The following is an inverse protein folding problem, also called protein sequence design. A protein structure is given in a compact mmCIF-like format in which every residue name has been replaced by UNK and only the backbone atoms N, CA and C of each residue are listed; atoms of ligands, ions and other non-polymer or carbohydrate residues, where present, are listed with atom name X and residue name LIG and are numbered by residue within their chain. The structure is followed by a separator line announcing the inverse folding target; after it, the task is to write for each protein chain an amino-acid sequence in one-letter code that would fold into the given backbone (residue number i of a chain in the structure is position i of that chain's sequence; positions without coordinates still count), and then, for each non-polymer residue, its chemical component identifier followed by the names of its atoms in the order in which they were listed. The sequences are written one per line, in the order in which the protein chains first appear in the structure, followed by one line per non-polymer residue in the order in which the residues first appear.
data_IF_211195991412
#
_entry.id   IF_211195991412
#
_cell.length_a   1.000
_cell.length_b   1.000
_cell.length_c   1.000
_cell.angle_alpha   90.00
_cell.angle_beta   90.00
_cell.angle_gamma   90.00
#
_symmetry.space_group_name_H-M   'P 1'
#
loop_
_entity.id
_entity.type
_entity.pdbx_description
1 polymer ?
#
# COMPACT_ATOMS: atom_id res chain seq x y z
N UNK A 1 44.29 -67.53 49.80
CA UNK A 1 44.82 -66.30 49.25
C UNK A 1 44.10 -65.48 49.01
N UNK A 2 43.15 -64.46 49.72
CA UNK A 2 42.29 -63.62 49.10
C UNK A 2 42.31 -62.27 49.30
N UNK A 3 43.11 -61.39 48.64
CA UNK A 3 43.23 -60.11 48.47
C UNK A 3 41.68 -58.92 49.13
N UNK A 4 42.22 -58.39 50.13
CA UNK A 4 41.54 -57.47 50.60
C UNK A 4 41.04 -56.04 49.62
N UNK A 5 40.33 -55.74 49.06
CA UNK A 5 40.23 -54.40 48.49
C UNK A 5 39.82 -53.35 49.18
N UNK A 6 40.67 -52.51 49.84
CA UNK A 6 40.33 -51.12 50.92
C UNK A 6 39.16 -50.31 49.89
N UNK A 7 37.89 -50.44 50.48
CA UNK A 7 37.10 -49.13 50.05
C UNK A 7 37.43 -48.16 50.09
N UNK A 8 37.81 -47.35 49.08
CA UNK A 8 37.57 -45.92 49.40
C UNK A 8 36.69 -45.50 50.16
N UNK A 9 36.37 -44.73 50.82
CA UNK A 9 34.93 -44.22 51.47
C UNK A 9 35.31 -42.18 50.56
N UNK A 10 34.32 -42.27 49.70
CA UNK A 10 34.50 -41.46 49.33
C UNK A 10 33.05 -40.34 49.79
N UNK A 11 33.51 -39.21 51.16
CA UNK A 11 32.17 -38.42 51.71
C UNK A 11 31.34 -38.05 50.68
N UNK A 12 30.21 -38.13 51.14
CA UNK A 12 28.66 -38.15 50.51
C UNK A 12 28.89 -36.46 50.46
N UNK A 13 29.46 -35.83 49.94
CA UNK A 13 28.75 -34.30 50.00
C UNK A 13 27.24 -34.38 48.99
N UNK A 14 25.94 -33.78 50.48
CA UNK A 14 24.42 -33.77 50.17
C UNK A 14 25.04 -32.99 48.52
N UNK A 15 23.70 -33.46 47.32
CA UNK A 15 24.16 -32.35 46.65
C UNK A 15 23.40 -30.89 46.94
N UNK A 16 23.86 -29.86 46.58
CA UNK A 16 23.53 -28.61 47.09
C UNK A 16 21.97 -28.16 46.88
N UNK A 17 21.38 -27.77 47.95
CA UNK A 17 19.59 -27.48 47.41
C UNK A 17 19.62 -27.18 46.32
N UNK A 18 18.97 -27.96 45.27
CA UNK A 18 18.41 -27.42 44.02
C UNK A 18 18.04 -26.08 44.52
N UNK A 19 18.69 -24.74 43.63
CA UNK A 19 18.04 -23.31 43.48
C UNK A 19 16.82 -23.85 42.80
N UNK A 20 15.28 -23.54 43.52
CA UNK A 20 13.98 -23.34 42.87
C UNK A 20 14.13 -22.42 42.83
N UNK A 21 14.24 -22.49 40.99
CA UNK A 21 14.05 -21.22 40.54
C UNK A 21 12.63 -21.47 40.48
N UNK A 22 12.33 -19.92 41.12
CA UNK A 22 10.55 -19.43 41.13
C UNK A 22 10.34 -19.08 39.90
N UNK A 23 10.02 -20.34 39.04
CA UNK A 23 9.29 -20.12 37.85
C UNK A 23 8.39 -19.48 38.00
N UNK A 24 8.65 -18.00 37.32
CA UNK A 24 7.71 -16.76 36.98
C UNK A 24 6.40 -17.49 36.45
N UNK A 25 5.48 -17.79 37.70
CA UNK A 25 4.42 -17.78 37.12
C UNK A 25 3.21 -16.56 36.77
N UNK A 26 3.58 -15.84 37.15
CA UNK A 26 3.09 -14.41 36.72
C UNK A 26 3.33 -14.32 35.02
N UNK A 27 4.55 -14.06 34.55
CA UNK A 27 4.18 -13.44 33.18
C UNK A 27 3.51 -13.84 31.99
N UNK A 28 3.17 -15.54 31.67
CA UNK A 28 2.72 -16.32 31.18
C UNK A 28 1.48 -17.00 31.38
N UNK A 29 0.78 -16.39 32.58
CA UNK A 29 -0.35 -17.37 32.67
C UNK A 29 -1.62 -15.68 32.13
N UNK A 30 -1.39 -14.58 32.20
CA UNK A 30 -2.39 -13.86 30.78
C UNK A 30 -2.47 -14.17 29.64
N UNK A 31 -1.63 -14.87 29.14
CA UNK A 31 -1.03 -14.67 27.73
C UNK A 31 -1.95 -16.31 27.48
N UNK A 32 -1.36 -17.30 27.98
CA UNK A 32 -2.24 -18.71 27.68
C UNK A 32 -3.40 -18.54 28.00
N UNK A 33 -4.45 -17.81 29.06
CA UNK A 33 -5.88 -17.58 29.44
C UNK A 33 -6.17 -16.19 27.93
N UNK A 34 -5.13 -15.65 26.97
CA UNK A 34 -5.79 -15.11 26.08
C UNK A 34 -5.62 -16.12 24.86
N UNK A 35 -4.55 -16.83 24.42
CA UNK A 35 -4.58 -18.17 23.70
C UNK A 35 -5.72 -18.95 23.46
N UNK A 36 -6.03 -19.16 25.12
CA UNK A 36 -7.25 -20.22 25.25
C UNK A 36 -8.51 -19.65 24.40
N UNK A 37 -8.97 -18.43 24.97
CA UNK A 37 -9.93 -17.50 24.97
C UNK A 37 -10.10 -17.40 22.96
N UNK A 38 -8.68 -17.32 22.19
CA UNK A 38 -8.83 -17.12 20.59
C UNK A 38 -8.99 -18.55 20.07
N UNK A 39 -8.59 -19.80 20.81
CA UNK A 39 -8.81 -20.63 20.15
C UNK A 39 -10.50 -21.08 20.46
N UNK A 40 -10.82 -20.58 21.52
CA UNK A 40 -12.07 -21.13 21.31
C UNK A 40 -13.22 -20.31 20.60
N UNK A 41 -12.71 -18.82 20.81
CA UNK A 41 -13.41 -18.32 20.03
C UNK A 41 -13.70 -18.49 18.35
N UNK A 42 -12.27 -18.84 17.88
CA UNK A 42 -11.97 -19.84 16.58
C UNK A 42 -12.87 -21.00 16.15
N UNK A 43 -13.12 -21.67 17.00
CA UNK A 43 -13.34 -22.90 17.06
C UNK A 43 -15.11 -22.64 16.88
N UNK A 44 -15.57 -21.99 17.72
CA UNK A 44 -16.82 -21.49 17.83
C UNK A 44 -17.71 -20.61 16.59
N UNK A 45 -16.54 -19.92 16.00
CA UNK A 45 -16.96 -19.73 14.80
C UNK A 45 -16.88 -19.81 13.62
N UNK A 46 -15.58 -21.18 13.23
CA UNK A 46 -16.00 -22.23 12.22
C UNK A 46 -16.87 -22.98 12.29
N UNK A 47 -17.58 -23.38 13.55
CA UNK A 47 -18.24 -24.34 13.97
C UNK A 47 -19.76 -23.29 13.02
N UNK A 48 -20.03 -22.63 13.57
CA UNK A 48 -21.61 -21.73 13.04
C UNK A 48 -20.78 -21.26 11.48
N UNK A 49 -20.12 -21.20 11.44
CA UNK A 49 -19.72 -20.92 9.97
C UNK A 49 -20.14 -22.15 8.98
N UNK A 50 -20.04 -23.05 9.27
CA UNK A 50 -20.23 -24.44 9.27
C UNK A 50 -21.53 -24.65 8.97
N UNK A 51 -22.14 -24.17 9.99
CA UNK A 51 -24.39 -24.26 10.22
C UNK A 51 -24.52 -23.47 9.16
N UNK A 52 -24.24 -22.24 9.33
CA UNK A 52 -25.09 -21.24 8.72
C UNK A 52 -24.39 -20.70 7.19
N UNK A 53 -23.68 -21.86 6.59
CA UNK A 53 -22.71 -21.20 5.71
C UNK A 53 -23.79 -21.34 3.90
N UNK A 54 -24.68 -21.87 4.30
CA UNK A 54 -25.76 -21.26 3.06
C UNK A 54 -26.60 -20.06 3.09
N UNK A 55 -27.51 -19.70 4.60
CA UNK A 55 -27.40 -18.21 4.91
C UNK A 55 -26.48 -17.09 4.54
N UNK A 56 -24.52 -17.52 4.80
CA UNK A 56 -23.86 -16.96 4.47
C UNK A 56 -23.62 -16.20 3.03
N UNK A 57 -23.76 -17.30 2.55
CA UNK A 57 -23.86 -17.24 0.55
C UNK A 57 -24.78 -16.67 0.08
N UNK A 58 -26.11 -16.89 0.65
CA UNK A 58 -27.30 -16.01 0.19
C UNK A 58 -27.28 -14.60 0.47
N UNK A 59 -26.80 -14.24 1.77
CA UNK A 59 -26.30 -12.93 2.02
C UNK A 59 -25.07 -11.94 1.08
N UNK A 60 -23.92 -12.71 1.01
CA UNK A 60 -23.21 -12.63 0.09
C UNK A 60 -23.86 -12.22 -1.56
N UNK A 61 -24.29 -13.37 -2.22
CA UNK A 61 -24.62 -12.56 -3.35
C UNK A 61 -25.99 -11.74 -3.25
N UNK A 62 -26.36 -11.65 -2.76
CA UNK A 62 -27.69 -10.02 -1.91
C UNK A 62 -26.50 -9.07 -2.67
N UNK A 63 -25.09 -9.20 -1.63
CA UNK A 63 -24.82 -7.66 -1.07
C UNK A 63 -24.29 -7.91 -2.31
N UNK A 64 -23.62 -8.30 -3.51
CA UNK A 64 -22.48 -8.08 -4.76
C UNK A 64 -23.63 -7.79 -5.49
N UNK A 65 -24.94 -8.44 -5.47
CA UNK A 65 -25.88 -7.72 -6.83
C UNK A 65 -26.58 -6.24 -6.46
N UNK A 66 -26.25 -6.39 -4.94
CA UNK A 66 -26.77 -4.72 -4.53
C UNK A 66 -25.48 -3.57 -5.14
N UNK A 67 -24.59 -3.91 -4.88
CA UNK A 67 -23.19 -3.51 -5.74
C UNK A 67 -23.39 -3.47 -6.89
N UNK A 68 -23.73 -4.15 -7.78
CA UNK A 68 -23.68 -4.13 -9.06
C UNK A 68 -24.75 -3.35 -9.52
N UNK A 69 -25.73 -3.40 -8.79
CA UNK A 69 -27.05 -2.65 -8.94
C UNK A 69 -27.17 -1.03 -9.25
N UNK A 70 -26.52 -0.68 -7.83
CA UNK A 70 -25.89 0.48 -7.68
C UNK A 70 -24.64 0.95 -8.47
N UNK A 71 -23.96 0.28 -8.71
CA UNK A 71 -22.96 0.48 -9.96
C UNK A 71 -23.78 0.85 -11.26
N UNK A 72 -24.81 0.29 -11.91
CA UNK A 72 -25.54 0.32 -12.79
C UNK A 72 -26.09 1.56 -12.82
N UNK A 73 -26.67 1.66 -11.82
CA UNK A 73 -27.48 3.16 -11.56
C UNK A 73 -26.45 4.11 -12.34
N UNK A 74 -25.63 4.42 -11.30
CA UNK A 74 -24.84 5.33 -11.25
C UNK A 74 -24.28 6.00 -12.78
N UNK A 75 -23.91 4.39 -13.73
CA UNK A 75 -23.35 4.15 -15.20
C UNK A 75 -24.32 5.01 -15.81
N UNK A 76 -25.93 4.22 -15.44
CA UNK A 76 -26.89 5.07 -16.37
C UNK A 76 -26.81 6.89 -16.17
N UNK A 77 -27.07 7.28 -14.71
CA UNK A 77 -27.10 8.30 -14.62
C UNK A 77 -25.87 9.38 -15.57
N UNK A 78 -24.99 8.94 -15.33
CA UNK A 78 -23.48 9.58 -16.10
C UNK A 78 -23.43 9.53 -17.40
N UNK A 79 -24.31 8.41 -18.38
CA UNK A 79 -24.61 8.31 -19.78
C UNK A 79 -26.11 9.16 -19.95
N UNK A 80 -26.84 8.95 -19.00
CA UNK A 80 -28.42 10.44 -19.33
C UNK A 80 -27.27 11.57 -19.09
N UNK A 81 -26.99 11.96 -18.33
CA UNK A 81 -25.77 12.98 -17.96
C UNK A 81 -25.28 13.42 -19.28
N UNK A 82 -24.56 12.81 -20.03
CA UNK A 82 -23.76 12.78 -21.58
C UNK A 82 -24.55 12.98 -22.71
N UNK A 83 -25.68 12.12 -22.46
CA UNK A 83 -26.32 12.54 -23.47
C UNK A 83 -27.43 13.56 -23.81
N UNK A 84 -27.80 14.29 -22.27
CA UNK A 84 -28.34 15.67 -21.75
C UNK A 84 -27.39 16.66 -21.90
N UNK A 85 -25.98 16.24 -22.48
CA UNK A 85 -25.03 17.65 -22.43
C UNK A 85 -24.91 18.22 -23.38
N UNK A 86 -25.57 19.66 -23.90
CA UNK A 86 -25.45 20.56 -24.58
C UNK A 86 -23.92 21.28 -24.24
N UNK A 87 -23.07 21.81 -25.11
CA UNK A 87 -22.20 22.21 -24.74
C UNK A 87 -21.73 23.49 -25.02
N UNK A 88 -23.07 24.03 -25.93
CA UNK A 88 -22.98 25.99 -25.98
C UNK A 88 -24.24 26.12 -24.84
N UNK A 89 -24.98 25.43 -24.27
CA UNK A 89 -25.48 26.01 -22.92
C UNK A 89 -24.60 25.58 -21.70
N UNK A 90 -23.49 24.84 -22.09
CA UNK A 90 -22.56 24.64 -20.81
C UNK A 90 -21.45 26.03 -20.92
N UNK A 91 -21.24 26.49 -22.13
CA UNK A 91 -20.30 27.33 -22.07
C UNK A 91 -20.96 28.84 -21.79
N UNK A 92 -22.13 28.87 -22.48
CA UNK A 92 -23.33 30.02 -22.22
C UNK A 92 -23.57 30.16 -20.40
N UNK A 93 -23.78 29.33 -20.00
CA UNK A 93 -24.05 29.05 -18.22
C UNK A 93 -22.52 29.53 -17.98
N UNK A 94 -21.37 28.90 -18.11
CA UNK A 94 -20.06 28.96 -17.59
C UNK A 94 -19.59 31.11 -17.47
N UNK A 95 -20.30 31.42 -19.08
CA UNK A 95 -19.96 32.73 -19.06
C UNK A 95 -21.15 33.59 -18.32
N UNK A 96 -22.21 33.14 -18.04
CA UNK A 96 -23.34 33.69 -17.26
C UNK A 96 -22.67 34.10 -15.57
N UNK A 97 -22.06 33.13 -15.48
CA UNK A 97 -21.67 32.74 -13.73
C UNK A 97 -20.65 33.31 -14.00
N UNK A 98 -19.13 33.61 -14.54
CA UNK A 98 -18.34 34.19 -14.52
C UNK A 98 -18.61 35.80 -14.50
N UNK A 99 -19.69 36.12 -15.62
CA UNK A 99 -20.01 37.68 -15.36
C UNK A 99 -20.84 37.88 -14.42
N UNK A 100 -21.10 37.21 -13.69
CA UNK A 100 -22.29 37.50 -12.28
C UNK A 100 -21.03 38.50 -11.53
N UNK A 101 -21.62 39.20 -11.11
CA UNK A 101 -21.45 40.15 -10.30
C UNK A 101 -22.11 39.84 -8.60
N UNK A 102 -21.33 39.51 -7.75
CA UNK A 102 -21.50 38.40 -6.49
C UNK A 102 -22.28 39.66 -5.36
N UNK A 103 -21.98 40.96 -5.91
CA UNK A 103 -22.33 41.84 -4.69
C UNK A 103 -23.98 42.35 -4.84
N UNK A 104 -24.34 42.02 -6.04
CA UNK A 104 -26.15 42.17 -6.66
C UNK A 104 -26.39 41.13 -6.14
N UNK A 105 -26.26 39.76 -6.15
CA UNK A 105 -26.68 38.83 -5.93
C UNK A 105 -27.00 38.23 -4.77
N UNK A 106 -28.06 38.20 -4.44
CA UNK A 106 -28.85 37.71 -2.89
C UNK A 106 -29.61 36.86 -2.96
N UNK A 107 -29.34 35.93 -2.37
CA UNK A 107 -30.26 34.61 -2.03
C UNK A 107 -31.67 34.97 -1.73
N UNK A 108 -32.94 34.49 -2.13
CA UNK A 108 -33.98 34.36 -1.74
C UNK A 108 -34.18 34.35 0.02
N UNK A 109 -33.60 34.43 0.86
CA UNK A 109 -33.62 34.82 2.04
C UNK A 109 -32.98 35.82 2.95
N UNK A 110 -32.73 37.08 1.65
CA UNK A 110 -32.29 38.08 1.93
C UNK A 110 -30.71 38.23 1.98
N UNK A 111 -29.62 37.13 2.16
CA UNK A 111 -28.53 36.91 2.61
C UNK A 111 -27.87 37.42 1.16
N UNK A 112 -26.64 38.11 1.27
CA UNK A 112 -25.52 37.74 -0.21
C UNK A 112 -25.04 37.16 0.34
N UNK A 113 -25.13 36.53 -1.28
CA UNK A 113 -23.88 35.38 -1.81
C UNK A 113 -22.69 35.76 -1.87
N UNK A 114 -21.72 35.56 -0.64
CA UNK A 114 -20.86 35.53 -0.73
C UNK A 114 -20.11 33.99 -1.36
N UNK A 115 -19.13 34.11 -2.15
CA UNK A 115 -18.40 33.37 -3.24
C UNK A 115 -17.28 32.32 -1.85
N UNK A 116 -17.08 31.20 -2.01
CA UNK A 116 -15.86 30.68 -1.21
C UNK A 116 -14.67 31.69 -1.56
N UNK A 117 -14.09 31.50 -0.62
CA UNK A 117 -12.67 32.38 -0.48
C UNK A 117 -11.50 32.21 -1.85
N UNK A 118 -11.61 30.76 -2.09
CA UNK A 118 -10.95 30.47 -3.33
C UNK A 118 -11.55 31.22 -4.70
N UNK A 119 -12.91 31.64 -4.68
CA UNK A 119 -13.16 31.97 -5.81
C UNK A 119 -12.93 33.79 -5.84
N UNK A 120 -12.46 34.51 -4.62
CA UNK A 120 -12.34 35.77 -4.45
C UNK A 120 -11.06 36.17 -4.89
N UNK A 121 -10.05 35.55 -4.46
CA UNK A 121 -8.55 35.60 -4.82
C UNK A 121 -7.57 34.62 -5.73
N UNK A 122 -7.05 35.35 -6.76
CA UNK A 122 -6.23 34.83 -7.06
C UNK A 122 -5.20 33.67 -6.76
N UNK A 123 -4.73 32.74 -6.80
CA UNK A 123 -3.38 32.19 -6.37
C UNK A 123 -2.17 33.45 -6.37
N UNK A 124 -1.37 34.07 -7.53
CA UNK A 124 -1.11 35.17 -7.07
C UNK A 124 -1.52 36.04 -6.13
N UNK A 125 -2.50 36.59 -6.07
CA UNK A 125 -2.69 37.78 -5.23
C UNK A 125 -2.87 36.75 -3.82
N UNK A 126 -2.87 35.73 -2.93
CA UNK A 126 -2.64 34.91 -1.92
C UNK A 126 -1.40 35.00 -1.46
N UNK A 127 -0.77 34.16 -2.57
CA UNK A 127 0.71 34.16 -2.09
C UNK A 127 1.91 35.95 -2.29
N UNK A 128 0.64 37.13 -2.83
CA UNK A 128 1.30 38.56 -2.74
C UNK A 128 2.50 37.96 -4.14
N UNK A 129 2.23 37.47 -4.80
CA UNK A 129 2.60 36.99 -6.18
C UNK A 129 2.54 38.10 -7.54
N UNK A 130 3.45 38.34 -8.25
CA UNK A 130 2.62 39.60 -9.14
C UNK A 130 2.37 38.26 -10.38
N UNK A 131 0.95 39.36 -10.90
CA UNK A 131 0.46 38.47 -11.31
C UNK A 131 1.06 38.38 -13.17
N UNK A 132 1.68 37.43 -13.49
CA UNK A 132 2.36 37.26 -14.91
C UNK A 132 1.96 36.26 -15.93
N UNK A 133 1.22 36.92 -16.61
CA UNK A 133 0.75 35.57 -18.00
C UNK A 133 1.86 34.99 -18.45
N UNK A 134 2.89 34.98 -18.55
CA UNK A 134 4.30 34.82 -18.91
C UNK A 134 4.32 33.10 -17.86
N UNK A 135 4.03 32.39 -18.27
CA UNK A 135 4.72 30.83 -17.60
C UNK A 135 5.88 30.85 -18.39
N UNK A 136 7.02 30.53 -17.93
CA UNK A 136 8.36 30.59 -17.96
C UNK A 136 8.64 28.70 -18.07
N UNK A 137 8.49 28.21 -19.25
CA UNK A 137 8.88 26.71 -19.68
C UNK A 137 9.87 26.19 -18.86
N UNK A 138 11.05 27.11 -18.38
CA UNK A 138 11.91 26.17 -17.88
C UNK A 138 12.09 26.31 -16.71
N UNK A 139 11.02 27.24 -16.09
CA UNK A 139 11.01 27.40 -14.14
C UNK A 139 10.44 25.86 -13.36
N UNK A 140 11.36 25.68 -12.82
CA UNK A 140 11.85 24.41 -12.03
C UNK A 140 12.84 23.15 -13.11
N UNK A 141 13.45 23.71 -14.34
CA UNK A 141 13.85 22.99 -14.92
C UNK A 141 15.56 23.22 -14.22
N UNK A 142 16.58 22.52 -13.88
CA UNK A 142 17.54 22.65 -13.08
C UNK A 142 18.48 23.29 -14.03
N UNK A 143 19.28 24.48 -13.61
CA UNK A 143 20.27 25.37 -14.65
C UNK A 143 21.40 24.20 -14.75
N UNK A 144 21.87 24.49 -15.45
CA UNK A 144 23.95 24.11 -15.63
C UNK A 144 23.93 23.90 -14.13
N UNK A 145 24.15 24.59 -13.30
CA UNK A 145 25.30 25.01 -12.52
C UNK A 145 24.43 24.15 -11.26
N UNK A 146 23.02 23.81 -11.06
CA UNK A 146 22.30 23.35 -10.34
C UNK A 146 22.07 21.78 -10.47
N UNK A 147 22.10 20.94 -11.84
CA UNK A 147 22.29 20.02 -12.09
C UNK A 147 23.08 19.25 -11.13
N UNK A 148 24.44 19.38 -11.10
CA UNK A 148 25.36 18.51 -10.27
C UNK A 148 25.00 18.80 -8.84
N UNK A 149 24.21 19.77 -7.86
CA UNK A 149 23.95 19.36 -7.16
C UNK A 149 22.37 18.49 -6.74
N UNK A 150 21.77 18.91 -7.58
CA UNK A 150 20.61 17.86 -8.12
C UNK A 150 20.68 16.21 -7.74
N UNK A 151 21.87 15.92 -8.62
CA UNK A 151 22.61 14.85 -9.07
C UNK A 151 22.96 14.49 -7.44
N UNK A 152 23.14 15.22 -6.68
CA UNK A 152 24.03 15.22 -5.49
C UNK A 152 23.01 14.37 -4.52
N UNK A 153 21.93 15.11 -4.62
CA UNK A 153 20.97 14.96 -3.41
C UNK A 153 20.12 13.82 -3.77
N UNK A 154 19.39 13.40 -5.26
CA UNK A 154 18.95 12.32 -5.97
C UNK A 154 19.90 10.54 -5.72
N UNK A 155 21.26 11.37 -5.14
CA UNK A 155 21.82 10.28 -4.72
C UNK A 155 21.89 10.55 -3.10
N UNK A 156 21.83 11.00 -2.28
CA UNK A 156 21.66 10.87 -0.90
C UNK A 156 20.45 10.13 -0.49
N UNK A 157 19.11 10.66 -2.00
CA UNK A 157 18.22 10.50 -1.29
C UNK A 157 18.00 8.90 -1.32
N UNK A 158 18.31 8.32 -2.54
CA UNK A 158 18.26 7.28 -2.84
C UNK A 158 19.34 6.12 -1.87
N UNK A 159 20.31 6.64 -1.28
CA UNK A 159 21.16 6.13 -0.06
C UNK A 159 20.82 6.07 0.97
N UNK A 160 19.81 7.22 1.55
CA UNK A 160 19.06 7.31 2.96
C UNK A 160 17.27 6.37 2.59
N UNK A 161 17.19 6.60 1.53
CA UNK A 161 15.74 5.93 1.32
C UNK A 161 15.19 4.75 0.70
N UNK A 162 15.16 3.40 0.55
CA UNK A 162 14.82 2.65 -0.34
C UNK A 162 13.83 2.89 -0.98
N UNK A 163 14.23 3.86 -2.62
CA UNK A 163 13.19 4.25 -3.08
C UNK A 163 12.75 3.28 -4.76
N UNK A 164 12.26 1.89 -3.99
CA UNK A 164 12.17 1.33 -5.34
C UNK A 164 12.51 -0.59 -4.45
N UNK A 165 11.90 -1.14 -5.86
CA UNK A 165 12.37 -2.25 -5.12
C UNK A 165 13.58 -2.95 -5.09
N UNK A 166 14.06 -3.53 -3.76
CA UNK A 166 15.47 -3.86 -3.34
C UNK A 166 16.07 -4.46 -4.74
N UNK A 167 17.47 -3.96 -5.23
CA UNK A 167 18.31 -5.31 -6.06
C UNK A 167 17.76 -6.49 -6.14
N UNK A 168 17.70 -7.34 -5.08
CA UNK A 168 17.38 -8.66 -4.84
C UNK A 168 16.04 -8.76 -5.69
N UNK A 169 15.12 -7.92 -5.85
CA UNK A 169 13.87 -8.32 -6.41
C UNK A 169 14.13 -8.06 -7.22
N UNK A 170 14.79 -7.54 -7.79
CA UNK A 170 14.73 -6.90 -9.48
C UNK A 170 16.01 -7.90 -10.17
N UNK A 171 16.70 -8.67 -9.29
CA UNK A 171 17.30 -9.84 -9.79
C UNK A 171 16.67 -10.97 -10.09
N UNK A 172 15.93 -11.36 -8.53
CA UNK A 172 14.68 -12.42 -8.77
C UNK A 172 13.78 -12.45 -9.83
N UNK A 173 13.15 -11.30 -9.95
CA UNK A 173 12.44 -10.72 -11.42
C UNK A 173 13.33 -11.34 -12.60
N UNK A 174 14.35 -10.98 -12.86
CA UNK A 174 15.59 -11.09 -14.25
C UNK A 174 15.82 -12.42 -14.13
N UNK A 175 15.34 -13.48 -12.94
CA UNK A 175 16.08 -14.60 -12.86
C UNK A 175 14.82 -15.70 -13.61
N UNK A 176 13.56 -14.97 -13.05
CA UNK A 176 12.22 -15.48 -12.91
C UNK A 176 11.77 -15.30 -14.62
N UNK A 177 12.23 -13.91 -15.57
CA UNK A 177 12.23 -13.32 -16.65
C UNK A 177 12.87 -14.76 -17.55
N UNK A 178 13.92 -15.12 -17.34
CA UNK A 178 15.35 -16.40 -17.50
C UNK A 178 14.61 -17.41 -17.86
N UNK A 179 13.94 -17.78 -16.92
CA UNK A 179 13.37 -19.09 -16.43
C UNK A 179 12.13 -19.56 -17.38
N UNK A 180 10.92 -18.08 -17.35
CA UNK A 180 10.06 -18.34 -18.43
C UNK A 180 10.62 -18.27 -20.01
N UNK A 181 11.14 -17.63 -20.45
CA UNK A 181 11.92 -17.82 -21.62
C UNK A 181 12.62 -19.10 -21.73
N UNK A 182 13.35 -19.45 -20.94
CA UNK A 182 13.81 -20.96 -21.43
C UNK A 182 12.77 -22.37 -21.13
N UNK A 183 12.07 -21.96 -20.50
CA UNK A 183 10.67 -23.01 -20.53
C UNK A 183 9.73 -22.95 -21.59
N UNK A 184 9.11 -21.35 -22.21
CA UNK A 184 8.75 -20.84 -24.14
C UNK A 184 10.08 -21.76 -24.92
N UNK A 185 11.37 -21.58 -24.53
CA UNK A 185 11.93 -22.44 -25.84
C UNK A 185 12.07 -23.92 -25.89
N UNK A 186 11.81 -24.43 -24.34
CA UNK A 186 11.66 -25.91 -24.18
C UNK A 186 10.25 -26.37 -24.59
N UNK A 187 9.26 -25.65 -24.71
CA UNK A 187 7.74 -25.95 -25.00
C UNK A 187 7.93 -25.76 -26.48
N UNK A 188 8.72 -25.28 -27.19
CA UNK A 188 8.98 -25.20 -28.44
C UNK A 188 9.74 -25.73 -28.91
N UNK A 189 10.29 -27.01 -28.60
CA UNK A 189 11.00 -27.96 -29.05
C UNK A 189 12.63 -27.68 -29.51
N UNK A 190 12.85 -26.43 -28.64
CA UNK A 190 14.51 -26.59 -28.93
C UNK A 190 15.48 -26.44 -27.89
N UNK A 191 16.29 -27.52 -27.78
CA UNK A 191 17.27 -28.04 -26.86
C UNK A 191 18.26 -26.93 -26.93
N UNK A 192 18.59 -26.52 -25.48
CA UNK A 192 19.62 -25.42 -25.21
C UNK A 192 20.53 -26.76 -25.38
N UNK A 193 21.49 -26.95 -25.47
CA UNK A 193 23.07 -27.35 -25.71
C UNK A 193 24.11 -26.15 -25.21
N UNK A 194 24.42 -26.33 -24.33
CA UNK A 194 25.35 -25.81 -23.87
C UNK A 194 26.40 -24.77 -25.00
N UNK A 195 26.08 -23.72 -25.58
CA UNK A 195 26.83 -22.40 -26.65
C UNK A 195 28.36 -22.49 -24.81
N UNK A 196 29.09 -23.07 -25.05
CA UNK A 196 30.23 -22.97 -24.31
C UNK A 196 30.89 -21.76 -24.38
N UNK A 197 31.56 -20.79 -23.76
CA UNK A 197 31.95 -19.61 -23.78
C UNK A 197 32.90 -19.67 -24.41
N UNK A 198 32.96 -19.11 -25.98
CA UNK A 198 34.64 -18.90 -26.91
C UNK A 198 34.47 -17.40 -26.81
N UNK A 199 35.09 -16.60 -26.22
CA UNK A 199 34.93 -15.07 -26.75
C UNK A 199 35.94 -14.54 -25.15
N UNK A 200 36.67 -14.91 -24.65
CA UNK A 200 37.78 -14.41 -23.59
C UNK A 200 38.88 -14.60 -24.63
N UNK A 201 39.44 -13.66 -25.86
CA UNK A 201 40.79 -13.31 -26.60
C UNK A 201 40.39 -12.42 -27.47
N UNK A 202 40.82 -10.85 -27.03
CA UNK A 202 41.65 -9.93 -27.30
C UNK A 202 40.86 -8.55 -27.02
#
# INVERSE_FOLDING_TARGET
MFTFLKRQIIPFIAPRESVTISVATTTSQPLIMKIRRHKMNKHKYLKRLKRDWWQIKKRQAQKKQRSEDLFRSRMREMLAEFERFDPLEYVKETMEKANKDWRVDVEPSGRKKFPHWSTLMSLEELYSVEKDDYIDKRFGLPSSEELPILNKLCADYHHHYIVGPTKEFLEKNKKKEVEERQKILEMAGYSITKIDRKSDEK
#
